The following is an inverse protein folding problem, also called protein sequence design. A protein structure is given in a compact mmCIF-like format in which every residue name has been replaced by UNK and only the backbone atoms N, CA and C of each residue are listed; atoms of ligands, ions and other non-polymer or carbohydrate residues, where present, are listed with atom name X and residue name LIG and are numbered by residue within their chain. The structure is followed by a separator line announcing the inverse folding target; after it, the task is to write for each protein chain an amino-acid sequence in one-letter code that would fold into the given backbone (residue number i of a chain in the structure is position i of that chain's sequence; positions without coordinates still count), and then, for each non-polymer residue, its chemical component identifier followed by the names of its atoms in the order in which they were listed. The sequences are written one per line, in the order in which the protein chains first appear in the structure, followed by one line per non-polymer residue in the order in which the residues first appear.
data_IF_732808941011
#
_entry.id   IF_732808941011
#
_cell.length_a   1.000
_cell.length_b   1.000
_cell.length_c   1.000
_cell.angle_alpha   90.00
_cell.angle_beta   90.00
_cell.angle_gamma   90.00
#
_symmetry.space_group_name_H-M   'P 1'
#
loop_
_entity.id
_entity.type
_entity.pdbx_description
1 polymer ?
#
# COMPACT_ATOMS: atom_id res chain seq x y z
N UNK A 1 18.06 -8.64 9.22
CA UNK A 1 17.04 -8.33 8.43
C UNK A 1 17.50 -8.74 6.98
N UNK A 2 15.88 -9.14 6.28
CA UNK A 2 15.97 -9.25 5.20
C UNK A 2 16.29 -8.27 4.32
N UNK A 3 16.63 -8.07 3.14
CA UNK A 3 16.78 -7.10 2.20
C UNK A 3 15.37 -6.37 1.30
N UNK A 4 14.56 -7.74 1.80
CA UNK A 4 13.08 -7.46 1.17
C UNK A 4 12.01 -6.13 1.91
N UNK A 5 12.26 -6.72 3.72
CA UNK A 5 12.08 -5.88 4.02
C UNK A 5 12.19 -4.76 4.28
N UNK A 6 13.28 -3.70 3.85
CA UNK A 6 13.95 -2.42 4.22
C UNK A 6 13.43 -1.95 3.41
N UNK A 7 13.15 -2.64 1.95
CA UNK A 7 12.08 -1.60 0.76
C UNK A 7 10.59 -1.13 1.29
N UNK A 8 9.64 -2.10 1.78
CA UNK A 8 9.00 -1.63 2.84
C UNK A 8 8.92 -0.57 3.44
N UNK A 9 9.89 -0.48 4.12
CA UNK A 9 9.92 0.28 5.04
C UNK A 9 10.61 1.57 4.17
N UNK A 10 11.43 1.66 3.22
CA UNK A 10 11.70 2.79 2.73
C UNK A 10 10.57 3.47 1.95
N UNK A 11 9.41 2.51 1.34
CA UNK A 11 8.30 3.36 0.88
C UNK A 11 7.49 3.71 1.78
N UNK A 12 7.46 3.28 3.51
CA UNK A 12 6.61 3.77 4.20
C UNK A 12 7.25 5.34 4.75
N UNK A 13 8.30 5.30 4.66
CA UNK A 13 9.26 6.63 5.18
C UNK A 13 8.78 7.57 3.85
N UNK A 14 9.14 6.98 2.93
CA UNK A 14 8.55 8.10 1.68
C UNK A 14 6.62 8.08 1.55
N UNK A 15 5.78 7.66 1.77
CA UNK A 15 4.36 8.47 2.16
C UNK A 15 4.45 9.02 3.31
N UNK A 16 5.37 9.10 4.58
CA UNK A 16 4.95 9.49 5.26
C UNK A 16 5.37 10.75 5.07
N UNK A 17 7.00 11.27 4.54
CA UNK A 17 7.02 12.69 3.92
C UNK A 17 6.03 13.43 2.79
N UNK A 18 5.49 12.57 2.01
CA UNK A 18 4.80 12.86 1.04
C UNK A 18 3.71 13.38 1.71
N UNK A 19 3.06 12.66 2.90
CA UNK A 19 1.53 13.05 3.69
C UNK A 19 2.16 14.54 4.14
N UNK A 20 3.20 14.98 4.94
CA UNK A 20 3.69 15.69 5.84
C UNK A 20 4.23 16.86 3.95
N UNK A 21 4.47 16.57 3.10
CA UNK A 21 4.35 17.72 2.31
C UNK A 21 2.85 18.01 1.63
N UNK A 22 2.73 17.22 1.01
CA UNK A 22 0.76 17.36 0.84
C UNK A 22 0.10 18.08 1.55
N UNK A 23 0.34 18.16 2.72
CA UNK A 23 -0.32 18.90 3.85
C UNK A 23 -0.09 20.35 4.37
N UNK A 24 0.97 20.95 3.53
CA UNK A 24 1.70 22.03 3.18
C UNK A 24 1.05 22.74 1.99
N UNK A 25 1.10 21.63 1.23
CA UNK A 25 1.18 22.24 -0.31
C UNK A 25 -0.54 22.09 -0.89
N UNK A 26 -0.85 22.01 -0.40
CA UNK A 26 -2.85 21.97 -0.65
C UNK A 26 -3.71 21.32 0.45
N UNK A 27 -3.81 22.36 1.54
CA UNK A 27 -4.39 21.75 2.73
C UNK A 27 -6.38 21.71 2.86
N UNK A 28 -6.31 21.67 1.43
CA UNK A 28 -7.69 21.88 1.37
C UNK A 28 -8.38 21.51 0.19
N UNK A 29 -7.60 21.52 -1.12
CA UNK A 29 -7.77 21.66 -2.43
C UNK A 29 -8.15 20.32 -3.46
N UNK A 30 -7.03 18.95 -2.80
CA UNK A 30 -7.49 18.14 -3.62
C UNK A 30 -7.63 16.69 -1.95
N UNK A 31 -9.62 16.47 -1.84
CA UNK A 31 -9.77 15.01 -1.65
C UNK A 31 -10.44 14.35 -2.17
N UNK A 32 -10.45 13.05 -1.88
CA UNK A 32 -11.43 12.24 -2.35
C UNK A 32 -12.90 12.71 -1.52
N UNK A 33 -14.24 12.87 -1.81
CA UNK A 33 -15.19 13.30 -1.63
C UNK A 33 -15.81 12.18 -2.20
N UNK A 34 -16.54 11.40 -0.82
CA UNK A 34 -17.50 10.27 -0.59
C UNK A 34 -18.56 11.08 0.34
N UNK A 35 -19.98 10.39 -0.89
CA UNK A 35 -21.44 11.20 -0.40
C UNK A 35 -21.45 10.00 0.49
N UNK A 36 -22.28 10.28 1.67
CA UNK A 36 -22.64 9.11 2.32
C UNK A 36 -23.82 9.69 3.04
N UNK A 37 -25.11 8.86 2.69
CA UNK A 37 -26.09 9.39 3.78
C UNK A 37 -26.53 10.78 3.39
N UNK A 38 -26.04 11.47 2.71
CA UNK A 38 -26.41 13.15 2.01
C UNK A 38 -25.34 13.94 2.84
N UNK A 39 -24.58 13.15 3.55
CA UNK A 39 -22.86 13.87 3.92
C UNK A 39 -22.10 13.56 3.04
N UNK A 40 -21.48 14.72 2.43
CA UNK A 40 -19.75 13.94 1.90
C UNK A 40 -18.85 14.72 2.95
N UNK A 41 -17.98 13.56 2.48
CA UNK A 41 -16.88 13.04 3.45
C UNK A 41 -15.57 13.57 2.68
N UNK A 42 -14.69 14.32 3.20
CA UNK A 42 -13.37 14.60 2.00
C UNK A 42 -12.61 13.91 2.94
N UNK A 43 -11.91 13.11 2.38
CA UNK A 43 -10.22 12.44 2.74
C UNK A 43 -9.59 12.90 2.11
N UNK A 44 -8.94 14.01 3.23
CA UNK A 44 -7.21 14.56 3.05
C UNK A 44 -6.49 13.29 2.31
N UNK A 45 -5.31 14.11 1.14
CA UNK A 45 -4.69 12.98 0.59
C UNK A 45 -3.57 12.46 1.74
N UNK A 46 -3.30 13.24 2.63
CA UNK A 46 -2.30 13.18 3.88
C UNK A 46 -2.47 11.68 4.81
N UNK A 47 -4.17 11.64 5.04
CA UNK A 47 -4.87 10.40 5.38
C UNK A 47 -4.56 9.33 4.91
N UNK A 48 -5.12 9.43 3.95
CA UNK A 48 -4.59 8.47 3.09
C UNK A 48 -2.87 7.92 2.57
N UNK A 49 -2.24 8.57 2.41
CA UNK A 49 -0.56 8.37 2.61
C UNK A 49 -0.91 7.57 3.92
N UNK A 50 -0.99 8.66 4.66
CA UNK A 50 -0.76 8.09 6.21
C UNK A 50 -1.01 6.37 6.48
N UNK A 51 -2.50 6.00 5.87
CA UNK A 51 -3.04 4.68 6.17
C UNK A 51 -2.33 3.50 4.97
N UNK A 52 -1.44 3.90 3.78
CA UNK A 52 -0.92 3.18 3.15
C UNK A 52 0.43 2.92 3.79
N UNK A 53 1.21 4.56 4.43
CA UNK A 53 2.30 3.66 5.38
C UNK A 53 2.31 3.13 6.36
N UNK A 54 1.17 2.78 7.18
CA UNK A 54 1.04 2.25 8.10
C UNK A 54 0.86 0.61 7.80
N UNK A 55 0.04 0.52 6.34
CA UNK A 55 -0.15 -0.90 5.51
C UNK A 55 1.77 -1.29 5.18
N UNK A 56 2.50 0.01 4.81
CA UNK A 56 3.57 -0.85 4.12
C UNK A 56 4.31 -1.32 5.13
N UNK A 57 4.18 -0.39 6.55
CA UNK A 57 4.83 -0.96 8.27
C UNK A 57 4.59 -2.38 8.64
N UNK A 58 3.33 -2.76 8.20
CA UNK A 58 2.91 -3.69 8.29
C UNK A 58 3.94 -4.93 7.99
N UNK A 59 3.61 -5.07 6.69
CA UNK A 59 4.06 -5.50 5.91
C UNK A 59 6.04 -6.14 6.08
N UNK A 60 6.28 -5.24 6.38
CA UNK A 60 7.67 -4.31 6.56
C UNK A 60 7.92 -5.53 7.96
N UNK A 61 7.44 -5.28 9.22
CA UNK A 61 7.24 -6.17 9.88
C UNK A 61 6.40 -7.45 10.19
N UNK A 62 5.87 -7.84 9.24
CA UNK A 62 5.64 -9.43 9.23
C UNK A 62 6.64 -9.87 7.94
N UNK A 63 7.43 -9.47 6.97
CA UNK A 63 8.47 -10.16 6.11
C UNK A 63 9.78 -9.68 6.94
N UNK A 64 10.03 -9.13 8.43
CA UNK A 64 11.04 -9.32 9.29
C UNK A 64 11.13 -10.12 10.15
N UNK A 65 9.92 -10.83 10.25
CA UNK A 65 9.70 -12.29 10.96
C UNK A 65 10.33 -13.32 10.41
N UNK A 66 12.17 -13.36 10.79
CA UNK A 66 13.23 -14.40 10.42
C UNK A 66 13.06 -15.59 10.57
N UNK A 67 11.83 -16.08 11.21
CA UNK A 67 11.62 -17.40 11.54
C UNK A 67 10.78 -18.36 10.47
N UNK A 68 9.95 -17.37 9.92
CA UNK A 68 9.17 -17.72 8.64
C UNK A 68 10.19 -17.31 7.36
N UNK A 69 10.21 -18.51 6.52
CA UNK A 69 11.04 -18.75 5.13
C UNK A 69 10.30 -18.52 4.14
N UNK A 70 10.45 -16.78 4.04
CA UNK A 70 9.10 -16.11 2.92
C UNK A 70 10.22 -16.26 1.89
N UNK A 71 9.23 -16.59 0.69
CA UNK A 71 10.31 -16.72 -1.11
C UNK A 71 10.30 -15.28 -1.12
N UNK A 72 11.70 -15.01 -1.21
CA UNK A 72 12.00 -13.42 -1.98
C UNK A 72 11.48 -13.09 -3.25
N UNK A 73 11.14 -13.85 -4.20
CA UNK A 73 10.80 -13.83 -5.11
C UNK A 73 9.18 -12.96 -5.21
N UNK A 74 8.27 -13.83 -4.09
CA UNK A 74 7.07 -13.52 -4.11
C UNK A 74 6.91 -12.36 -2.95
N UNK A 75 8.06 -11.87 -2.20
CA UNK A 75 8.10 -10.85 -1.47
C UNK A 75 8.40 -9.34 -2.34
N UNK A 76 9.34 -10.13 -3.18
CA UNK A 76 9.57 -8.80 -4.09
C UNK A 76 8.72 -8.76 -4.84
N UNK A 77 7.96 -9.29 -5.78
CA UNK A 77 6.47 -9.08 -6.24
C UNK A 77 5.21 -8.23 -5.73
N UNK A 78 5.33 -9.45 -4.22
CA UNK A 78 4.22 -7.76 -3.33
C UNK A 78 4.44 -6.86 -3.17
N UNK A 79 5.51 -6.50 -3.16
CA UNK A 79 6.28 -5.29 -2.73
C UNK A 79 6.27 -4.31 -4.34
N UNK A 80 6.42 -4.78 -5.17
CA UNK A 80 6.40 -3.81 -6.63
C UNK A 80 5.26 -3.67 -7.05
N UNK A 81 4.38 -5.06 -7.18
CA UNK A 81 2.74 -4.49 -7.44
C UNK A 81 2.20 -3.36 -6.85
N UNK A 82 2.51 -3.74 -5.05
CA UNK A 82 1.83 -3.19 -4.32
C UNK A 82 2.31 -1.59 -4.41
N UNK A 83 3.74 -1.31 -4.32
CA UNK A 83 4.47 0.35 -5.02
C UNK A 83 3.80 0.97 -6.58
N UNK A 84 3.59 0.07 -7.68
CA UNK A 84 2.98 0.43 -8.50
C UNK A 84 1.50 0.90 -8.71
N UNK A 85 0.90 -0.61 -7.88
CA UNK A 85 -0.42 0.24 -7.42
C UNK A 85 -1.08 1.41 -6.97
N UNK A 86 -0.21 1.72 -5.97
CA UNK A 86 -0.30 3.10 -5.20
C UNK A 86 0.05 4.43 -6.07
N UNK A 87 1.20 3.96 -6.55
CA UNK A 87 2.08 5.04 -7.55
C UNK A 87 0.76 5.54 -8.73
N UNK A 88 0.35 4.11 -9.45
CA UNK A 88 -0.88 4.44 -10.05
C UNK A 88 -2.39 5.05 -9.68
N UNK A 89 -2.45 4.89 -8.58
CA UNK A 89 -3.36 5.90 -7.50
C UNK A 89 -3.20 7.21 -7.52
N UNK A 90 -2.23 7.45 -7.23
CA UNK A 90 -1.56 8.50 -6.88
C UNK A 90 -1.67 9.63 -8.16
N UNK A 91 -1.04 8.98 -9.33
CA UNK A 91 -1.01 9.69 -10.82
C UNK A 91 -2.76 9.91 -11.37
N UNK A 92 -3.30 8.68 -10.77
CA UNK A 92 -4.85 9.06 -11.61
C UNK A 92 -5.50 9.77 -10.63
N UNK A 93 -5.42 9.61 -9.67
CA UNK A 93 -5.99 11.14 -8.25
C UNK A 93 -5.72 12.24 -8.85
N UNK A 94 -4.22 12.73 -9.46
CA UNK A 94 -4.04 14.24 -9.54
C UNK A 94 -4.58 14.32 -10.92
N UNK A 95 -4.83 12.78 -11.92
CA UNK A 95 -5.16 13.16 -13.11
C UNK A 95 -7.25 13.71 -13.22
N UNK A 96 -7.74 12.91 -12.09
CA UNK A 96 -8.75 12.87 -12.09
C UNK A 96 -9.97 13.70 -11.90
N UNK A 97 -8.99 15.24 -11.73
CA UNK A 97 -9.52 16.82 -12.04
C UNK A 97 -10.08 17.41 -13.39
N UNK A 98 -9.31 16.05 -14.79
CA UNK A 98 -9.35 16.72 -16.01
C UNK A 98 -10.00 15.27 -16.67
N UNK A 99 -9.74 14.22 -16.25
CA UNK A 99 -10.27 13.19 -17.15
C UNK A 99 -11.19 11.92 -16.16
N UNK A 100 -12.37 11.85 -16.92
CA UNK A 100 -12.97 10.69 -16.67
C UNK A 100 -12.62 9.32 -16.40
N UNK A 101 -11.53 8.91 -17.48
CA UNK A 101 -10.86 7.73 -17.14
C UNK A 101 -10.11 7.52 -16.05
N UNK A 102 -9.45 8.65 -15.66
CA UNK A 102 -8.84 9.01 -14.20
C UNK A 102 -9.51 8.69 -13.27
N UNK A 103 -10.60 8.76 -13.24
CA UNK A 103 -11.29 8.56 -12.18
C UNK A 103 -11.99 7.39 -12.20
N UNK A 104 -12.56 6.92 -13.10
CA UNK A 104 -12.10 4.89 -12.92
C UNK A 104 -10.97 4.35 -12.61
N UNK A 105 -10.14 4.98 -12.93
CA UNK A 105 -8.68 3.97 -12.34
C UNK A 105 -8.44 4.55 -10.88
N UNK A 106 -8.66 5.47 -10.78
CA UNK A 106 -9.09 5.78 -8.88
C UNK A 106 -9.55 5.05 -8.07
N UNK A 107 -10.28 4.37 -8.22
CA UNK A 107 -11.33 3.47 -7.98
C UNK A 107 -10.66 2.03 -8.36
N UNK A 108 -10.10 1.80 -9.62
CA UNK A 108 -9.95 0.03 -9.79
C UNK A 108 -8.30 -0.07 -9.27
N UNK A 109 -7.64 0.89 -9.31
CA UNK A 109 -6.37 0.90 -8.84
C UNK A 109 -6.07 0.14 -6.89
N UNK A 110 -7.06 1.05 -6.17
CA UNK A 110 -7.45 -0.01 -4.83
C UNK A 110 -7.44 -1.70 -4.79
N UNK A 111 -8.53 -1.63 -5.82
CA UNK A 111 -8.92 -2.63 -5.97
C UNK A 111 -8.09 -3.66 -6.86
N UNK A 112 -7.57 -3.30 -7.52
CA UNK A 112 -5.99 -4.01 -7.63
C UNK A 112 -4.74 -4.39 -6.86
N UNK A 113 -4.53 -2.98 -5.74
CA UNK A 113 -3.84 -3.29 -4.87
C UNK A 113 -4.47 -4.22 -3.60
N UNK A 114 -5.77 -4.54 -3.46
CA UNK A 114 -6.16 -5.89 -2.83
C UNK A 114 -6.07 -7.12 -3.74
N UNK A 115 -6.11 -7.16 -5.07
CA UNK A 115 -5.83 -8.49 -5.67
C UNK A 115 -4.09 -8.87 -5.35
N UNK A 116 -3.43 -7.68 -5.40
CA UNK A 116 -2.36 -7.87 -5.33
C UNK A 116 -1.86 -9.02 -3.45
N UNK A 117 -2.93 -8.32 -2.67
CA UNK A 117 -2.41 -9.14 -1.36
C UNK A 117 -2.75 -10.49 -1.47
N UNK A 118 -3.19 -11.22 -2.44
CA UNK A 118 -3.27 -12.78 -2.03
C UNK A 118 -1.98 -13.09 -2.44
N UNK A 119 -0.86 -12.26 -3.01
CA UNK A 119 0.24 -12.70 -3.12
C UNK A 119 1.06 -12.88 -2.14
N UNK A 120 0.86 -11.87 -1.01
CA UNK A 120 1.44 -11.90 0.39
C UNK A 120 0.13 -13.25 1.14
N UNK A 121 -0.87 -13.26 1.13
CA UNK A 121 -1.45 -14.47 2.10
C UNK A 121 -1.07 -15.96 1.28
N UNK A 122 -0.90 -15.91 0.17
CA UNK A 122 0.21 -17.23 -0.48
C UNK A 122 1.67 -17.19 0.14
N UNK A 123 2.50 -16.17 0.56
CA UNK A 123 3.67 -16.39 0.44
C UNK A 123 3.63 -16.74 2.13
N UNK A 124 2.70 -16.04 2.80
CA UNK A 124 2.39 -15.80 4.38
C UNK A 124 2.36 -17.81 4.71
N UNK A 125 0.95 -17.91 3.60
CA UNK A 125 0.62 -19.83 3.76
C UNK A 125 1.53 -20.52 3.43
N UNK A 126 2.68 -20.37 2.47
CA UNK A 126 3.92 -21.11 2.29
C UNK A 126 4.83 -21.13 2.99
N UNK A 127 5.35 -20.24 3.67
CA UNK A 127 6.16 -20.09 4.91
C UNK A 127 5.65 -20.42 5.62
N UNK A 128 4.50 -20.83 6.39
CA UNK A 128 3.87 -20.90 8.02
C UNK A 128 4.05 -23.04 7.40
N UNK A 129 3.88 -23.31 6.27
CA UNK A 129 3.21 -24.51 6.20
C UNK A 129 5.01 -25.27 5.66
N UNK A 130 5.49 -23.97 5.36
CA UNK A 130 6.97 -25.05 5.10
C UNK A 130 8.08 -24.93 6.39
N UNK A 131 7.61 -24.18 7.55
CA UNK A 131 8.44 -24.35 8.48
C UNK A 131 8.62 -25.96 9.31
N UNK A 132 9.94 -26.74 8.81
CA UNK A 132 9.98 -27.84 9.52
C UNK A 132 9.25 -27.62 11.38
N UNK A 133 8.31 -28.78 11.43
CA UNK A 133 7.80 -28.60 12.96
C UNK A 133 9.20 -29.60 13.94
N UNK A 134 9.97 -28.40 14.24
CA UNK A 134 10.90 -29.05 15.09
C UNK A 134 9.85 -30.18 16.37
N UNK A 135 10.37 -31.13 16.10
CA UNK A 135 10.01 -32.29 16.98
C UNK A 135 11.12 -32.17 17.81
N UNK A 136 11.06 -31.36 18.79
CA UNK A 136 11.60 -32.12 20.00
C UNK A 136 11.61 -33.09 21.13
#
# INVERSE_FOLDING_TARGET
MGRSSELFVIAALMLLVFSVIARFISPSALGISIPWRGTGYVLPPGSISIALATLMCFFATIYSLWMLPFSRTATLLHFGLTALGILVFWVAFYLAQNSRAAVWTVFAAPAGVLLVQSIFVWNLFHAVFRTPRLHG
#
